data_IF_686416460525
#
_entry.id   IF_686416460525
#
_cell.length_a   1.000
_cell.length_b   1.000
_cell.length_c   1.000
_cell.angle_alpha   90.00
_cell.angle_beta   90.00
_cell.angle_gamma   90.00
#
_symmetry.space_group_name_H-M   'P 1'
#
loop_
_entity.id
_entity.type
_entity.pdbx_description
1 polymer ?
#
# COMPACT_ATOMS: atom_id res chain seq x y z
N UNK A 1 19.81 24.68 -7.14
CA UNK A 1 18.82 23.05 -6.63
C UNK A 1 18.54 22.25 -6.98
N UNK A 2 19.17 21.13 -6.66
CA UNK A 2 19.07 19.55 -7.47
C UNK A 2 17.67 19.83 -7.23
N UNK A 3 16.87 19.47 -9.02
CA UNK A 3 15.68 19.01 -9.16
C UNK A 3 15.27 17.54 -8.75
N UNK A 4 14.77 17.09 -7.71
CA UNK A 4 14.68 16.05 -7.06
C UNK A 4 13.32 15.25 -8.14
N UNK A 5 14.25 14.59 -9.00
CA UNK A 5 13.83 14.03 -10.65
C UNK A 5 12.74 12.82 -9.84
N UNK A 6 11.13 13.06 -10.02
CA UNK A 6 10.50 12.04 -9.60
C UNK A 6 10.47 11.00 -10.44
N UNK A 7 11.51 10.17 -10.32
CA UNK A 7 11.17 8.98 -11.14
C UNK A 7 9.48 8.44 -10.87
N UNK A 8 9.12 8.10 -12.39
CA UNK A 8 7.39 7.62 -12.06
C UNK A 8 7.92 6.58 -11.73
N UNK A 9 7.75 6.49 -10.13
CA UNK A 9 7.07 5.77 -9.59
C UNK A 9 6.23 5.18 -10.02
N UNK A 10 5.77 3.77 -10.50
CA UNK A 10 4.70 3.09 -11.03
C UNK A 10 3.58 3.28 -9.84
N UNK A 11 2.80 3.78 -10.42
CA UNK A 11 1.49 3.66 -9.14
C UNK A 11 1.48 2.43 -8.93
N UNK A 12 1.31 2.64 -7.37
CA UNK A 12 0.97 1.25 -6.70
C UNK A 12 0.01 0.72 -7.22
N UNK A 13 0.37 -0.38 -7.37
CA UNK A 13 -0.36 -1.37 -8.46
C UNK A 13 -2.00 -2.04 -7.52
N UNK A 14 -3.17 -0.88 -7.46
CA UNK A 14 -4.34 -1.38 -7.10
C UNK A 14 -4.43 -2.40 -8.33
N UNK A 15 -4.73 -3.82 -7.89
CA UNK A 15 -5.25 -4.96 -8.55
C UNK A 15 -6.47 -5.70 -7.81
N UNK A 16 -7.36 -6.43 -8.17
CA UNK A 16 -8.22 -7.46 -7.66
C UNK A 16 -7.44 -8.39 -8.03
N UNK A 17 -7.82 -9.30 -6.89
CA UNK A 17 -7.20 -10.91 -6.45
C UNK A 17 -8.46 -11.56 -7.73
N UNK A 18 -7.61 -12.67 -8.84
CA UNK A 18 -8.12 -13.54 -9.45
C UNK A 18 -8.92 -14.71 -8.68
N UNK A 19 -10.21 -14.65 -8.62
CA UNK A 19 -11.19 -15.60 -7.84
C UNK A 19 -11.76 -14.77 -6.75
N UNK A 20 -11.33 -13.31 -6.53
CA UNK A 20 -12.20 -12.95 -5.19
C UNK A 20 -12.57 -11.73 -5.67
N UNK A 21 -13.50 -10.78 -4.78
CA UNK A 21 -13.78 -9.83 -4.79
C UNK A 21 -13.15 -8.72 -4.45
N UNK A 22 -11.71 -9.01 -3.51
CA UNK A 22 -11.07 -8.06 -2.73
C UNK A 22 -9.92 -7.37 -3.83
N UNK A 23 -9.85 -6.24 -3.34
CA UNK A 23 -8.76 -5.42 -3.61
C UNK A 23 -7.90 -5.65 -3.12
N UNK A 24 -6.27 -5.90 -3.99
CA UNK A 24 -5.17 -5.51 -3.35
C UNK A 24 -4.36 -4.21 -3.86
N UNK A 25 -3.46 -3.39 -2.89
CA UNK A 25 -2.57 -2.38 -3.29
C UNK A 25 -1.01 -3.20 -3.20
N UNK A 26 -0.40 -3.08 -4.27
CA UNK A 26 1.12 -3.69 -3.98
C UNK A 26 2.44 -2.44 -3.80
N UNK A 27 2.40 -1.83 -2.98
CA UNK A 27 3.43 -1.21 -2.02
C UNK A 27 5.19 -1.66 -2.33
N UNK A 28 5.72 -0.73 -2.88
CA UNK A 28 7.45 -0.68 -3.24
C UNK A 28 7.96 0.22 -1.95
N UNK A 29 8.42 -0.63 -1.62
CA UNK A 29 9.64 0.30 -0.49
C UNK A 29 10.79 0.87 -1.15
N UNK A 30 11.24 1.89 -0.61
CA UNK A 30 12.41 2.77 -1.63
C UNK A 30 13.53 2.34 -0.65
N UNK A 31 13.46 2.25 0.79
CA UNK A 31 14.31 1.42 1.39
C UNK A 31 15.60 0.06 1.12
N UNK A 32 14.62 -0.85 1.15
CA UNK A 32 14.69 -2.24 0.71
C UNK A 32 14.50 -2.56 -0.59
N UNK A 33 14.05 -1.69 -1.58
CA UNK A 33 13.79 -2.28 -3.12
C UNK A 33 12.47 -3.07 -2.94
N UNK A 34 12.03 -3.93 -1.78
CA UNK A 34 11.19 -5.02 -2.15
C UNK A 34 9.63 -4.06 -2.32
N UNK A 35 9.03 -5.55 -2.96
CA UNK A 35 7.27 -4.90 -2.96
C UNK A 35 6.71 -5.95 -2.00
N UNK A 36 5.77 -5.05 -1.69
CA UNK A 36 4.57 -5.84 -0.63
C UNK A 36 3.25 -5.60 -0.71
N UNK A 37 2.31 -6.51 -0.87
CA UNK A 37 0.98 -6.73 -0.72
C UNK A 37 0.09 -6.48 0.11
N UNK A 38 -0.57 -4.84 0.27
CA UNK A 38 -1.52 -4.85 1.04
C UNK A 38 -3.48 -5.27 0.92
N UNK A 39 -4.26 -5.87 1.82
CA UNK A 39 -5.82 -6.23 1.16
C UNK A 39 -6.84 -4.69 1.39
N UNK A 40 -6.92 -3.96 0.69
CA UNK A 40 -7.74 -3.31 0.71
C UNK A 40 -9.21 -3.25 1.08
N UNK A 41 -10.08 -4.66 1.27
CA UNK A 41 -11.31 -5.42 1.38
C UNK A 41 -11.88 -5.42 0.33
N UNK A 42 -12.72 -5.09 -0.21
CA UNK A 42 -13.57 -5.13 -1.70
C UNK A 42 -13.22 -4.50 -2.79
N UNK A 43 -12.66 -4.69 -3.55
CA UNK A 43 -12.53 -3.74 -5.08
C UNK A 43 -13.69 -3.50 -5.70
N UNK A 44 -12.87 -2.19 -5.39
CA UNK A 44 -14.91 -0.95 -6.00
C UNK A 44 -15.11 -0.29 -4.98
N UNK A 45 -15.17 -1.07 -3.42
CA UNK A 45 -15.93 -0.62 -2.66
C UNK A 45 -15.37 0.96 -2.01
N UNK A 46 -16.06 1.88 -1.27
CA UNK A 46 -15.93 3.02 -0.75
C UNK A 46 -14.47 3.00 0.33
N UNK A 47 -14.78 2.01 0.77
CA UNK A 47 -13.86 1.60 2.08
C UNK A 47 -12.65 1.30 1.37
N UNK A 48 -12.88 0.70 0.70
CA UNK A 48 -11.57 -0.28 -0.08
C UNK A 48 -10.72 1.30 -0.76
N UNK A 49 -11.25 2.04 -1.38
CA UNK A 49 -10.60 3.59 -1.45
C UNK A 49 -10.05 4.14 -0.60
N UNK A 50 -10.89 4.56 0.20
CA UNK A 50 -10.68 5.34 1.50
C UNK A 50 -9.16 4.98 2.06
N UNK A 51 -9.54 3.58 2.46
CA UNK A 51 -7.84 2.46 2.83
C UNK A 51 -7.11 2.72 1.81
N UNK A 52 -7.17 2.53 0.28
CA UNK A 52 -5.99 3.13 -0.67
C UNK A 52 -5.30 4.70 0.23
N UNK A 53 -6.36 5.12 0.11
CA UNK A 53 -6.25 6.99 0.17
C UNK A 53 -5.01 6.72 1.19
N UNK A 54 -5.72 6.30 2.65
CA UNK A 54 -4.62 6.50 3.95
C UNK A 54 -3.30 5.69 3.83
N UNK A 55 -3.29 4.51 3.12
CA UNK A 55 -2.34 3.92 2.94
C UNK A 55 -1.04 4.38 2.01
N UNK A 56 -1.72 5.13 0.94
CA UNK A 56 -0.74 5.93 -0.04
C UNK A 56 -0.24 7.39 0.78
N UNK A 57 -1.24 8.01 2.09
CA UNK A 57 -0.65 9.08 2.50
C UNK A 57 0.12 8.47 3.42
N UNK A 58 0.11 7.39 4.24
CA UNK A 58 1.14 7.12 5.35
C UNK A 58 2.34 6.47 4.82
N UNK A 59 2.82 6.03 3.35
CA UNK A 59 3.37 5.53 2.70
C UNK A 59 4.06 6.28 2.41
N UNK A 60 3.51 7.82 1.77
CA UNK A 60 4.40 9.15 1.39
C UNK A 60 5.05 9.86 2.33
N UNK A 61 3.74 9.88 3.83
CA UNK A 61 4.54 10.52 5.00
C UNK A 61 6.02 9.91 5.21
N UNK A 62 5.91 8.76 4.88
CA UNK A 62 7.43 8.26 5.61
C UNK A 62 8.40 7.36 4.62
N UNK A 63 8.16 8.56 3.80
CA UNK A 63 9.30 8.93 2.75
C UNK A 63 9.20 8.01 1.63
N UNK A 64 8.12 6.63 0.92
CA UNK A 64 8.18 6.09 0.05
C UNK A 64 8.30 4.66 0.94
N UNK A 65 8.12 4.35 2.32
CA UNK A 65 8.27 3.33 2.99
C UNK A 65 7.00 2.59 3.68
N UNK A 66 7.06 1.31 3.65
CA UNK A 66 5.99 0.57 4.15
C UNK A 66 5.21 0.89 5.51
N UNK A 67 3.73 1.31 5.31
CA UNK A 67 3.25 1.67 6.40
C UNK A 67 3.18 0.18 6.84
N UNK A 68 3.03 0.36 8.14
CA UNK A 68 2.70 -1.37 9.12
C UNK A 68 1.55 -1.96 8.38
N UNK A 69 1.62 -2.76 8.55
CA UNK A 69 0.37 -3.70 7.49
C UNK A 69 -0.64 -4.22 8.61
N UNK A 70 -0.49 -3.54 10.29
CA UNK A 70 -1.37 -3.71 11.37
C UNK A 70 -2.33 -2.46 11.03
N UNK A 71 -1.77 -1.15 10.97
CA UNK A 71 -2.20 0.48 10.59
C UNK A 71 -2.89 0.41 9.60
N UNK A 72 -2.60 -0.55 8.35
CA UNK A 72 -3.79 -0.24 7.11
C UNK A 72 -5.17 -1.44 7.64
N UNK A 73 -4.68 -2.60 7.83
CA UNK A 73 -5.80 -3.44 8.05
C UNK A 73 -6.67 -3.74 9.72
N UNK A 74 -5.74 -2.97 10.28
CA UNK A 74 -6.58 -2.81 12.11
C UNK A 74 -6.60 -3.75 12.49
N UNK A 75 -5.55 -4.99 11.98
CA UNK A 75 -5.24 -6.45 12.79
C UNK A 75 -4.31 -6.54 13.62
N UNK A 76 -4.16 -6.38 14.97
CA UNK A 76 -3.35 -6.29 16.19
C UNK A 76 -2.09 -7.02 15.59
N UNK A 77 -0.72 -6.80 15.26
CA UNK A 77 0.45 -7.25 15.00
C UNK A 77 0.40 -8.38 15.38
N UNK A 78 0.23 -9.57 14.61
CA UNK A 78 0.42 -10.86 14.75
C UNK A 78 2.13 -11.15 14.51
N UNK A 79 2.66 -10.78 16.39
CA UNK A 79 3.69 -11.51 16.37
C UNK A 79 3.87 -12.89 15.89
N UNK A 80 5.35 -13.04 15.01
CA UNK A 80 5.20 -14.15 14.08
C UNK A 80 5.86 -15.21 15.01
N UNK A 81 5.34 -16.48 14.40
CA UNK A 81 6.36 -17.90 15.29
C UNK A 81 7.44 -17.98 13.59
#
# INVERSE_FOLDING_TARGET
MPKKSIKKSRPPAYRKRKGSTKALVTLRDSATKRARDFWLGEYGSPESRELYHRTIAAWEARGRRWPDVDLVHGRPASGGD
#
